data_IF_100105160242
#
_entry.id   IF_100105160242
#
_cell.length_a   1.000
_cell.length_b   1.000
_cell.length_c   1.000
_cell.angle_alpha   90.00
_cell.angle_beta   90.00
_cell.angle_gamma   90.00
#
_symmetry.space_group_name_H-M   'P 1'
#
loop_
_entity.id
_entity.type
_entity.pdbx_description
1 polymer ?
#
# COMPACT_ATOMS: atom_id res chain seq x y z
N UNK A 1 18.34 -12.78 -0.88
CA UNK A 1 17.51 -13.99 -1.27
C UNK A 1 17.55 -14.27 -2.83
N UNK A 2 17.93 -15.82 -3.25
CA UNK A 2 17.96 -15.87 -4.42
C UNK A 2 17.14 -16.91 -4.86
N UNK A 3 16.07 -16.81 -6.07
CA UNK A 3 14.86 -16.94 -6.25
C UNK A 3 15.36 -18.56 -7.39
N UNK A 4 15.51 -19.64 -6.72
CA UNK A 4 15.04 -21.08 -8.00
C UNK A 4 14.40 -21.74 -7.82
N UNK A 5 13.59 -21.40 -9.11
CA UNK A 5 12.56 -22.52 -9.60
C UNK A 5 12.58 -24.10 -9.96
N UNK A 6 11.66 -24.57 -9.61
CA UNK A 6 11.83 -26.26 -9.78
C UNK A 6 10.87 -26.42 -10.60
N UNK A 7 10.81 -27.61 -11.07
CA UNK A 7 9.62 -27.75 -12.46
C UNK A 7 8.27 -28.65 -11.38
N UNK A 8 8.41 -28.42 -9.81
CA UNK A 8 7.56 -29.27 -8.73
C UNK A 8 6.32 -28.23 -8.52
N UNK A 9 6.41 -26.59 -9.12
CA UNK A 9 5.81 -25.41 -8.43
C UNK A 9 5.82 -25.01 -7.37
N UNK A 10 7.54 -26.06 -6.45
CA UNK A 10 7.88 -24.95 -5.66
C UNK A 10 8.64 -23.93 -5.83
N UNK A 11 8.89 -22.87 -5.02
CA UNK A 11 9.97 -21.84 -4.92
C UNK A 11 11.30 -22.55 -3.89
N UNK A 12 12.26 -22.37 -4.29
CA UNK A 12 13.33 -22.61 -3.17
C UNK A 12 13.91 -20.95 -2.93
N UNK A 13 14.08 -21.06 -1.63
CA UNK A 13 15.02 -19.39 -1.12
C UNK A 13 16.31 -19.89 -0.27
N UNK A 14 17.14 -19.05 -0.81
CA UNK A 14 18.65 -19.57 -0.20
C UNK A 14 18.34 -18.44 1.02
N UNK A 15 18.69 -18.60 2.43
CA UNK A 15 18.79 -17.55 3.24
C UNK A 15 20.38 -17.96 3.81
N UNK A 16 21.10 -17.09 4.02
CA UNK A 16 22.70 -17.24 4.18
C UNK A 16 23.01 -16.55 5.77
N UNK A 17 23.26 -17.51 6.99
CA UNK A 17 23.16 -17.10 8.12
C UNK A 17 24.78 -16.20 8.39
N UNK A 18 24.14 -14.96 8.92
CA UNK A 18 25.73 -14.15 9.56
C UNK A 18 27.01 -14.95 9.52
N UNK A 19 26.57 -15.98 10.46
CA UNK A 19 27.91 -17.31 11.17
C UNK A 19 27.09 -18.58 10.77
N UNK A 20 28.61 -18.99 10.13
CA UNK A 20 28.79 -20.21 9.70
C UNK A 20 28.04 -21.08 10.73
N UNK A 21 26.95 -22.36 11.13
CA UNK A 21 26.66 -22.88 11.94
C UNK A 21 27.86 -24.23 12.02
N UNK A 22 28.34 -24.44 13.00
CA UNK A 22 29.16 -25.84 13.35
C UNK A 22 28.32 -26.96 13.44
N UNK A 23 29.01 -27.95 13.07
CA UNK A 23 28.63 -29.16 12.96
C UNK A 23 27.80 -29.66 14.21
N UNK A 24 26.43 -30.42 14.13
CA UNK A 24 25.67 -30.55 15.10
C UNK A 24 25.33 -29.04 16.24
N UNK A 25 25.21 -27.96 15.72
CA UNK A 25 24.95 -26.87 15.86
C UNK A 25 23.55 -27.24 15.85
N UNK A 26 22.69 -25.62 16.55
CA UNK A 26 20.95 -25.80 16.60
C UNK A 26 21.05 -24.31 15.33
N UNK A 27 20.21 -23.72 15.30
CA UNK A 27 19.83 -22.25 14.99
C UNK A 27 17.92 -22.54 15.05
N UNK A 28 17.59 -21.56 15.08
CA UNK A 28 16.46 -21.24 15.18
C UNK A 28 16.21 -19.91 13.88
N UNK A 29 15.42 -20.63 13.07
CA UNK A 29 15.25 -19.86 11.48
C UNK A 29 13.73 -19.70 11.95
N UNK A 30 12.72 -18.24 11.93
CA UNK A 30 11.75 -17.51 11.72
C UNK A 30 11.65 -17.10 10.42
N UNK A 31 10.69 -17.62 9.56
CA UNK A 31 10.46 -17.27 8.06
C UNK A 31 8.86 -16.77 8.72
N UNK A 32 9.09 -15.20 8.14
CA UNK A 32 7.57 -14.43 8.08
C UNK A 32 7.20 -14.21 6.46
N UNK A 33 5.79 -14.71 6.15
CA UNK A 33 5.49 -15.02 4.68
C UNK A 33 4.17 -13.76 4.92
N UNK A 34 3.66 -12.91 4.04
CA UNK A 34 2.48 -12.28 4.37
C UNK A 34 1.46 -12.60 2.46
N UNK A 35 0.74 -13.40 2.38
CA UNK A 35 0.13 -13.83 1.39
C UNK A 35 -1.18 -12.64 1.25
N UNK A 36 -0.65 -12.12 0.31
CA UNK A 36 -2.43 -11.28 -0.68
C UNK A 36 -3.44 -12.18 -1.11
N UNK A 37 -4.86 -11.70 -1.39
CA UNK A 37 -5.91 -12.53 -2.02
C UNK A 37 -6.01 -13.64 -1.46
N UNK A 38 -5.53 -14.39 -0.22
CA UNK A 38 -5.27 -15.75 0.30
C UNK A 38 -6.84 -16.17 0.87
N UNK A 39 -7.45 -15.15 0.93
CA UNK A 39 -8.84 -15.60 1.36
C UNK A 39 -10.03 -15.09 0.63
N UNK A 40 -10.85 -15.36 0.43
CA UNK A 40 -12.21 -15.38 -0.37
C UNK A 40 -13.75 -15.15 0.67
N UNK A 41 -14.37 -14.15 -0.08
CA UNK A 41 -15.57 -14.44 0.73
C UNK A 41 -16.36 -15.69 0.54
N UNK A 42 -17.43 -16.33 0.80
CA UNK A 42 -17.86 -17.58 1.27
C UNK A 42 -19.35 -17.88 2.47
N UNK A 43 -20.63 -17.26 1.59
CA UNK A 43 -20.69 -17.54 0.19
C UNK A 43 -20.25 -16.10 -1.21
N UNK A 44 -19.76 -16.48 -1.76
CA UNK A 44 -19.79 -14.86 -2.39
C UNK A 44 -19.97 -13.80 -2.47
N UNK A 45 -21.89 -14.37 -2.61
CA UNK A 45 -23.07 -13.10 -2.49
C UNK A 45 -23.62 -13.10 -0.93
N UNK A 46 -24.05 -11.73 -0.55
CA UNK A 46 -24.78 -11.76 0.74
C UNK A 46 -25.45 -10.61 0.75
N UNK A 47 -26.74 -10.99 1.34
CA UNK A 47 -27.75 -9.44 1.08
C UNK A 47 -27.16 -8.66 2.65
N UNK A 48 -27.82 -7.43 2.42
CA UNK A 48 -27.19 -6.33 3.13
C UNK A 48 -27.19 -6.46 4.66
N UNK A 49 -27.81 -7.50 5.02
CA UNK A 49 -28.31 -7.35 6.51
C UNK A 49 -27.51 -9.21 7.05
N UNK A 50 -27.01 -9.66 5.86
CA UNK A 50 -26.11 -10.77 6.29
C UNK A 50 -25.12 -10.46 6.65
N UNK A 51 -24.25 -11.43 7.67
CA UNK A 51 -22.79 -11.58 8.55
C UNK A 51 -22.33 -11.49 7.21
N UNK A 52 -20.59 -11.95 7.02
CA UNK A 52 -19.75 -12.12 6.36
C UNK A 52 -18.59 -13.15 7.36
N UNK A 53 -18.51 -14.26 6.07
CA UNK A 53 -17.35 -15.41 6.36
C UNK A 53 -16.84 -15.24 5.59
N UNK A 54 -15.25 -15.46 5.82
CA UNK A 54 -14.04 -15.77 4.60
C UNK A 54 -13.75 -17.40 4.89
N UNK A 55 -13.06 -17.81 3.54
CA UNK A 55 -12.25 -18.95 3.10
C UNK A 55 -11.32 -18.75 2.78
N UNK A 56 -10.62 -19.31 3.99
CA UNK A 56 -9.05 -19.57 3.45
C UNK A 56 -8.35 -21.07 2.99
N UNK A 57 -7.49 -21.48 2.48
CA UNK A 57 -7.27 -22.50 1.28
C UNK A 57 -5.62 -22.53 1.73
N UNK A 58 -5.16 -23.39 2.26
CA UNK A 58 -3.70 -23.93 2.38
C UNK A 58 -3.60 -25.36 2.22
N UNK A 59 -2.54 -25.50 1.93
CA UNK A 59 -1.62 -27.04 1.55
C UNK A 59 -1.09 -27.57 3.00
N UNK A 60 -1.47 -29.15 3.55
CA UNK A 60 -1.47 -29.34 4.61
C UNK A 60 0.24 -29.42 5.43
N UNK A 61 1.05 -29.73 4.87
CA UNK A 61 2.32 -30.17 4.95
C UNK A 61 2.83 -28.58 4.13
N UNK A 62 3.76 -28.02 5.22
CA UNK A 62 4.73 -27.11 4.49
C UNK A 62 6.20 -27.70 3.39
N UNK A 63 6.26 -27.52 2.59
CA UNK A 63 7.30 -28.71 1.76
C UNK A 63 8.31 -27.84 2.36
N UNK A 64 9.39 -29.37 2.33
CA UNK A 64 11.21 -28.73 2.90
C UNK A 64 11.95 -29.53 1.65
N UNK A 65 12.81 -29.06 0.94
CA UNK A 65 14.24 -30.33 1.01
C UNK A 65 14.84 -30.42 1.81
N UNK A 66 14.48 -30.93 2.84
CA UNK A 66 15.39 -31.39 4.47
C UNK A 66 14.09 -32.18 4.88
N UNK A 67 14.64 -33.49 5.03
CA UNK A 67 14.07 -34.35 6.47
C UNK A 67 13.33 -33.34 7.11
N UNK A 68 12.36 -33.87 7.56
CA UNK A 68 10.90 -32.65 8.95
C UNK A 68 10.95 -34.05 10.18
N UNK A 69 11.45 -33.60 11.22
CA UNK A 69 11.36 -34.30 12.28
C UNK A 69 9.70 -34.60 12.71
N UNK A 70 9.40 -33.18 12.98
CA UNK A 70 8.55 -33.07 13.63
C UNK A 70 7.65 -31.84 12.54
N UNK A 71 6.41 -31.89 12.25
CA UNK A 71 5.99 -30.46 11.50
C UNK A 71 4.47 -30.17 12.50
N UNK A 72 4.18 -29.10 12.66
CA UNK A 72 3.03 -28.65 13.35
C UNK A 72 2.51 -27.44 12.71
N UNK A 73 1.17 -27.27 11.75
CA UNK A 73 0.40 -26.02 11.34
C UNK A 73 -0.57 -25.91 12.36
N UNK A 74 -0.27 -24.49 12.88
CA UNK A 74 -1.65 -23.44 13.73
C UNK A 74 -2.66 -22.83 12.54
N UNK A 75 -3.59 -22.70 12.53
CA UNK A 75 -4.47 -21.43 11.92
C UNK A 75 -5.53 -20.97 13.25
N UNK A 76 -4.85 -19.20 12.94
CA UNK A 76 -5.47 -18.74 13.96
C UNK A 76 -6.84 -17.72 13.12
N UNK A 77 -7.88 -17.83 13.01
CA UNK A 77 -9.16 -17.18 12.97
C UNK A 77 -9.61 -15.60 13.59
N UNK A 78 -9.58 -15.23 13.12
CA UNK A 78 -9.61 -13.42 13.46
C UNK A 78 -11.06 -13.13 14.66
N UNK A 79 -11.89 -14.81 14.10
CA UNK A 79 -12.85 -14.90 15.44
C UNK A 79 -13.16 -16.42 15.74
N UNK A 80 -13.40 -16.21 16.57
CA UNK A 80 -13.67 -18.16 17.49
C UNK A 80 -14.83 -19.06 16.59
N UNK A 81 -15.42 -18.29 16.00
CA UNK A 81 -16.43 -18.38 15.02
C UNK A 81 -15.72 -19.25 14.03
N UNK A 82 -15.76 -20.83 13.91
CA UNK A 82 -15.20 -21.57 13.07
C UNK A 82 -16.68 -22.39 12.06
N UNK A 83 -17.19 -22.02 11.37
CA UNK A 83 -18.42 -23.05 10.55
C UNK A 83 -18.11 -24.45 10.07
N UNK A 84 -16.86 -23.85 9.42
CA UNK A 84 -16.34 -25.80 8.78
C UNK A 84 -14.34 -25.73 8.78
N UNK A 85 -14.39 -27.03 8.88
CA UNK A 85 -12.54 -27.06 8.42
C UNK A 85 -12.28 -28.31 7.95
N UNK A 86 -11.30 -28.39 7.14
CA UNK A 86 -10.78 -29.91 6.80
C UNK A 86 -10.79 -31.07 7.96
N UNK A 87 -11.21 -31.71 7.46
CA UNK A 87 -10.46 -33.07 8.53
C UNK A 87 -9.58 -33.82 7.51
N UNK A 88 -8.65 -33.73 7.23
CA UNK A 88 -7.82 -34.80 6.66
C UNK A 88 -7.75 -36.29 6.87
N UNK A 89 -7.93 -36.96 5.78
CA UNK A 89 -8.01 -38.64 5.79
C UNK A 89 -6.94 -38.97 5.26
N UNK A 90 -6.55 -41.02 5.71
CA UNK A 90 -5.63 -41.25 4.95
C UNK A 90 -4.13 -40.80 5.46
N UNK A 91 -3.78 -40.42 6.52
CA UNK A 91 -2.42 -39.60 7.38
C UNK A 91 -2.03 -40.39 8.50
N UNK A 92 -2.55 -41.75 8.73
CA UNK A 92 -2.20 -42.28 9.54
C UNK A 92 -0.52 -42.66 9.32
N UNK A 93 -0.16 -42.61 8.82
CA UNK A 93 1.38 -43.03 7.88
C UNK A 93 2.46 -41.74 8.80
N UNK A 94 1.85 -40.49 9.20
CA UNK A 94 2.48 -39.71 9.57
C UNK A 94 1.91 -39.25 10.94
N UNK A 95 0.62 -39.65 11.68
CA UNK A 95 0.03 -39.04 13.08
C UNK A 95 -0.68 -40.40 13.26
N UNK A 96 -0.69 -40.84 14.41
CA UNK A 96 -1.23 -41.72 15.61
C UNK A 96 -2.50 -40.85 15.93
N UNK A 97 -2.49 -39.48 16.16
CA UNK A 97 -2.97 -38.62 16.80
C UNK A 97 -4.62 -38.12 16.00
N UNK A 98 -5.48 -37.40 16.61
CA UNK A 98 -6.17 -36.95 15.86
C UNK A 98 -5.69 -35.65 14.71
N UNK A 99 -5.91 -35.65 13.57
CA UNK A 99 -4.75 -34.92 12.43
C UNK A 99 -5.82 -33.76 12.83
N UNK A 100 -6.55 -33.19 13.25
CA UNK A 100 -6.82 -32.01 14.13
C UNK A 100 -7.31 -31.85 14.98
N UNK A 101 -6.83 -30.55 15.94
CA UNK A 101 -7.70 -30.38 16.92
C UNK A 101 -8.46 -28.95 16.95
N UNK A 102 -9.21 -28.56 17.41
CA UNK A 102 -9.90 -26.87 17.41
C UNK A 102 -9.87 -26.55 18.78
N UNK A 103 -8.97 -26.11 19.07
CA UNK A 103 -9.10 -24.61 20.39
C UNK A 103 -9.51 -23.17 20.28
N UNK A 104 -10.59 -23.06 20.46
CA UNK A 104 -11.36 -21.85 20.26
C UNK A 104 -10.91 -20.90 18.68
N UNK A 105 -10.40 -20.55 18.57
CA UNK A 105 -10.09 -19.76 17.04
C UNK A 105 -8.98 -20.16 16.64
N UNK A 106 -7.87 -21.37 17.22
CA UNK A 106 -6.94 -21.83 16.65
C UNK A 106 -7.24 -23.04 16.70
N UNK A 107 -7.30 -23.64 14.79
CA UNK A 107 -7.03 -25.24 14.46
C UNK A 107 -5.51 -25.72 14.65
N UNK A 108 -5.15 -26.46 15.36
CA UNK A 108 -4.01 -27.41 15.04
C UNK A 108 -3.74 -28.52 14.26
N UNK A 109 -3.52 -28.66 13.32
CA UNK A 109 -2.86 -29.73 12.35
C UNK A 109 -1.68 -30.59 12.83
N UNK A 110 -1.66 -32.03 12.69
CA UNK A 110 -0.83 -31.88 13.09
C UNK A 110 -0.89 -32.36 14.78
N UNK A 111 0.24 -33.20 15.25
CA UNK A 111 2.18 -33.40 14.93
C UNK A 111 2.17 -34.02 13.91
N UNK A 112 2.70 -34.09 12.88
CA UNK A 112 3.49 -34.77 11.86
C UNK A 112 4.42 -34.83 12.14
N UNK A 113 4.88 -36.50 12.22
CA UNK A 113 6.21 -36.97 12.57
C UNK A 113 7.02 -37.43 11.06
N UNK A 114 8.26 -37.49 11.24
CA UNK A 114 9.49 -38.46 10.22
C UNK A 114 8.66 -38.34 8.80
N UNK A 115 8.60 -36.77 8.35
CA UNK A 115 7.90 -36.47 7.18
C UNK A 115 9.10 -36.46 6.22
N UNK A 116 9.46 -37.01 5.20
CA UNK A 116 11.02 -37.33 4.10
C UNK A 116 11.09 -35.87 3.51
N UNK A 117 11.66 -35.75 2.75
CA UNK A 117 12.36 -34.18 2.04
C UNK A 117 10.39 -34.64 1.13
N UNK A 118 10.21 -33.08 1.30
CA UNK A 118 9.03 -33.45 0.89
C UNK A 118 8.71 -31.93 -0.28
N UNK A 119 9.82 -31.74 -0.81
CA UNK A 119 10.38 -31.15 -1.80
C UNK A 119 9.83 -31.79 -3.43
N UNK A 120 9.84 -33.14 -3.18
CA UNK A 120 9.73 -33.94 -4.38
C UNK A 120 8.51 -33.76 -4.95
N UNK A 121 8.02 -34.13 -6.22
CA UNK A 121 7.12 -34.19 -6.75
C UNK A 121 5.86 -35.82 -6.43
N UNK A 122 6.56 -36.45 -6.19
CA UNK A 122 5.49 -37.88 -5.84
C UNK A 122 5.67 -37.33 -4.31
N UNK A 123 6.04 -36.83 -3.88
CA UNK A 123 5.46 -36.85 -2.39
C UNK A 123 4.67 -35.63 -2.55
N UNK A 124 4.53 -34.50 -3.37
CA UNK A 124 3.56 -33.73 -3.73
C UNK A 124 1.99 -34.56 -4.04
N UNK A 125 2.04 -35.42 -5.27
CA UNK A 125 1.30 -36.10 -5.83
C UNK A 125 0.44 -37.05 -4.74
N UNK A 126 1.17 -37.65 -3.75
CA UNK A 126 1.18 -38.70 -3.33
C UNK A 126 0.26 -38.62 -1.91
N UNK A 127 0.92 -37.42 -1.77
CA UNK A 127 0.84 -37.13 0.63
C UNK A 127 0.37 -35.66 0.82
N UNK A 128 0.61 -34.91 -0.66
CA UNK A 128 -0.16 -33.41 -0.21
C UNK A 128 -1.84 -33.67 -0.30
N UNK A 129 -2.59 -33.06 1.04
CA UNK A 129 -3.97 -32.85 0.24
C UNK A 129 -3.99 -31.32 1.16
N UNK A 130 -4.96 -30.97 0.41
CA UNK A 130 -5.94 -29.58 0.62
C UNK A 130 -6.25 -29.18 1.69
N UNK A 131 -6.77 -28.38 2.65
CA UNK A 131 -7.22 -27.71 3.48
C UNK A 131 -7.93 -26.53 3.72
N UNK A 132 -9.17 -26.65 4.30
CA UNK A 132 -10.19 -25.22 4.02
C UNK A 132 -10.27 -25.33 5.03
N UNK A 133 -10.84 -23.91 5.90
CA UNK A 133 -10.98 -23.62 6.55
C UNK A 133 -11.97 -22.08 6.73
N UNK A 134 -12.91 -22.23 7.24
CA UNK A 134 -14.41 -21.33 7.24
C UNK A 134 -14.45 -20.61 7.78
N UNK A 135 -14.37 -19.24 8.28
CA UNK A 135 -15.12 -18.37 9.72
C UNK A 135 -15.60 -17.14 9.16
N UNK A 136 -15.74 -17.17 10.22
CA UNK A 136 -16.98 -15.92 10.79
C UNK A 136 -15.82 -14.38 10.90
N UNK A 137 -15.87 -13.66 9.76
CA UNK A 137 -15.59 -12.14 9.46
C UNK A 137 -15.90 -11.26 9.49
N UNK A 138 -15.79 -10.24 10.81
CA UNK A 138 -16.89 -9.06 11.48
C UNK A 138 -16.62 -7.59 10.70
N UNK A 139 -15.34 -7.69 9.89
CA UNK A 139 -14.96 -6.39 9.03
C UNK A 139 -15.01 -6.24 7.38
N UNK A 140 -14.79 -5.03 7.48
CA UNK A 140 -15.00 -4.89 6.01
C UNK A 140 -13.71 -5.14 4.91
N UNK A 141 -13.57 -6.02 3.95
CA UNK A 141 -12.33 -6.76 3.07
C UNK A 141 -12.09 -5.50 2.39
N UNK A 142 -11.14 -4.57 2.41
CA UNK A 142 -10.74 -3.49 1.66
C UNK A 142 -9.22 -3.91 0.43
N UNK A 143 -9.62 -3.35 -0.82
CA UNK A 143 -8.49 -3.71 -1.36
C UNK A 143 -8.84 -2.47 -2.42
N UNK A 144 -6.93 -2.17 -2.50
CA UNK A 144 -6.87 -0.96 -3.25
C UNK A 144 -6.14 -2.04 -4.68
N UNK A 145 -7.47 -1.47 -5.50
CA UNK A 145 -6.77 -1.71 -6.98
C UNK A 145 -5.71 -1.38 -7.24
N UNK A 146 -5.61 0.10 -7.38
CA UNK A 146 -4.62 0.85 -8.00
C UNK A 146 -3.98 2.01 -7.12
N UNK A 147 -3.05 2.51 -6.77
CA UNK A 147 -2.47 3.68 -6.22
C UNK A 147 -1.65 4.57 -7.15
N UNK A 148 -1.85 5.57 -7.43
CA UNK A 148 -1.48 6.31 -8.20
C UNK A 148 -0.55 7.65 -6.95
N UNK A 149 0.57 7.45 -6.32
CA UNK A 149 1.08 8.51 -5.67
C UNK A 149 1.81 9.69 -6.70
N UNK A 150 1.83 10.97 -6.43
CA UNK A 150 2.28 11.95 -6.58
C UNK A 150 2.86 12.91 -5.53
N UNK A 151 4.16 12.86 -5.10
CA UNK A 151 5.34 13.56 -4.38
C UNK A 151 6.01 14.65 -4.94
N UNK A 152 5.35 15.97 -5.00
CA UNK A 152 6.04 17.09 -5.71
C UNK A 152 6.61 17.63 -4.55
N UNK A 153 8.23 18.01 -4.69
CA UNK A 153 9.08 18.87 -3.25
C UNK A 153 9.49 20.50 -4.64
N UNK A 154 8.53 21.31 -3.31
CA UNK A 154 9.00 22.12 -4.05
C UNK A 154 9.71 23.27 -2.88
N UNK A 155 11.06 23.84 -3.36
CA UNK A 155 11.72 24.87 -2.71
C UNK A 155 11.13 26.30 -2.35
N UNK A 156 9.99 26.75 -3.66
CA UNK A 156 10.07 28.14 -3.38
C UNK A 156 8.95 28.09 -2.56
N UNK A 157 7.69 26.91 -2.41
CA UNK A 157 6.69 26.81 -1.16
C UNK A 157 7.11 26.43 -0.04
N UNK A 158 8.52 25.99 0.09
CA UNK A 158 9.00 25.53 1.17
C UNK A 158 8.35 23.82 1.65
N UNK A 159 7.68 23.49 0.91
CA UNK A 159 6.63 22.06 0.78
C UNK A 159 6.54 21.22 0.34
N UNK A 160 6.35 19.85 0.42
CA UNK A 160 6.37 18.68 0.17
C UNK A 160 4.95 18.40 0.02
N UNK A 161 4.21 18.61 -0.97
CA UNK A 161 3.12 17.86 -1.50
C UNK A 161 2.51 16.51 -1.86
N UNK A 162 2.01 15.73 -1.08
CA UNK A 162 1.30 14.61 -1.42
C UNK A 162 0.12 14.51 -2.00
N UNK A 163 -0.38 13.84 -3.15
CA UNK A 163 -1.45 13.12 -3.66
C UNK A 163 -1.60 12.10 -4.11
N UNK A 164 -2.90 11.30 -3.59
CA UNK A 164 -3.28 9.96 -3.79
C UNK A 164 -4.40 9.55 -4.39
N UNK A 165 -4.21 9.36 -5.57
CA UNK A 165 -5.31 8.59 -6.03
C UNK A 165 -5.48 7.39 -6.03
N UNK A 166 -6.92 6.98 -5.15
CA UNK A 166 -6.72 5.78 -4.58
C UNK A 166 -8.20 5.28 -5.63
N UNK A 167 -7.69 3.96 -6.38
CA UNK A 167 -9.12 3.28 -6.10
C UNK A 167 -9.49 1.89 -5.37
N UNK A 168 -10.44 2.11 -4.14
CA UNK A 168 -10.79 1.36 -3.60
C UNK A 168 -11.70 0.61 -3.99
N UNK A 169 -11.58 -0.47 -3.24
CA UNK A 169 -12.51 -1.30 -3.48
C UNK A 169 -13.07 -3.02 -2.57
N UNK A 170 -14.23 -2.95 -2.26
CA UNK A 170 -14.99 -3.88 -1.05
C UNK A 170 -15.04 -5.04 -1.28
N UNK A 171 -13.87 -5.84 -1.53
CA UNK A 171 -13.61 -7.71 -1.55
C UNK A 171 -14.60 -8.19 -1.03
N UNK A 172 -15.36 -7.85 -0.14
CA UNK A 172 -16.52 -8.76 0.46
C UNK A 172 -17.03 -9.19 -0.46
N UNK A 173 -18.60 -10.47 0.25
CA UNK A 173 -19.73 -10.91 -0.48
C UNK A 173 -20.20 -9.90 -1.52
N UNK A 174 -20.31 -10.21 -2.32
CA UNK A 174 -21.11 -9.08 -3.41
C UNK A 174 -22.31 -9.09 -2.88
N UNK A 175 -23.02 -8.18 -3.08
CA UNK A 175 -24.04 -7.35 -2.38
C UNK A 175 -25.49 -8.55 -3.39
N UNK A 176 -25.92 -9.15 -2.39
CA UNK A 176 -27.13 -9.94 -3.42
C UNK A 176 -28.41 -9.34 -3.38
N UNK A 177 -29.16 -8.93 -4.26
CA UNK A 177 -30.06 -7.95 -4.68
C UNK A 177 -29.97 -6.80 -4.66
N UNK A 178 -30.69 -5.77 -4.17
CA UNK A 178 -30.63 -4.45 -3.77
C UNK A 178 -30.40 -3.89 -2.67
N UNK A 179 -29.67 -2.40 -2.71
CA UNK A 179 -29.22 -1.66 -1.60
C UNK A 179 -30.91 -1.06 -1.40
N UNK A 180 -31.16 -1.25 0.29
CA UNK A 180 -32.46 -0.42 0.62
C UNK A 180 -31.53 0.46 1.52
N UNK A 181 -31.86 1.63 1.65
CA UNK A 181 -31.60 3.06 2.49
C UNK A 181 -32.55 2.84 3.65
N UNK A 182 -33.63 1.98 3.59
CA UNK A 182 -34.32 1.74 4.90
C UNK A 182 -33.65 0.89 6.01
N UNK A 183 -33.12 -0.06 5.65
CA UNK A 183 -32.76 -1.01 6.41
C UNK A 183 -31.30 -0.51 6.96
N UNK A 184 -30.35 -0.02 6.07
CA UNK A 184 -29.39 0.40 5.75
C UNK A 184 -28.88 1.68 7.37
N UNK A 185 -29.99 2.81 7.19
CA UNK A 185 -30.37 3.80 8.27
C UNK A 185 -30.91 2.96 9.67
N UNK A 186 -31.79 2.16 9.22
CA UNK A 186 -32.14 0.89 10.67
C UNK A 186 -30.88 0.25 11.14
N UNK A 187 -30.04 -0.40 10.32
CA UNK A 187 -28.79 -1.14 11.16
C UNK A 187 -28.21 0.08 11.68
N UNK A 188 -27.81 1.14 11.44
CA UNK A 188 -27.04 2.45 12.46
C UNK A 188 -27.73 3.33 13.25
N UNK A 189 -28.88 3.17 13.19
CA UNK A 189 -29.90 3.20 14.73
C UNK A 189 -29.81 2.51 15.19
N UNK A 190 -29.60 1.14 15.20
CA UNK A 190 -29.47 0.28 16.39
C UNK A 190 -28.12 -0.47 16.76
N UNK A 191 -27.30 0.51 15.99
CA UNK A 191 -25.52 0.27 16.19
C UNK A 191 -25.14 -1.31 15.61
N UNK A 192 -26.10 -1.44 14.40
CA UNK A 192 -26.13 -3.21 13.60
C UNK A 192 -25.41 -3.24 12.54
N UNK A 193 -24.10 -2.50 12.01
CA UNK A 193 -24.13 -2.29 10.67
C UNK A 193 -23.23 -3.58 10.34
N UNK A 194 -23.89 -4.36 9.35
CA UNK A 194 -23.78 -5.50 8.41
C UNK A 194 -21.72 -5.32 8.28
N UNK A 195 -21.29 -6.04 8.97
CA UNK A 195 -20.11 -6.39 8.80
C UNK A 195 -19.11 -6.20 7.22
N UNK A 196 -19.58 -6.26 6.30
CA UNK A 196 -19.33 -6.45 5.02
C UNK A 196 -19.63 -4.86 4.49
N UNK A 197 -20.14 -3.76 4.96
CA UNK A 197 -20.46 -2.53 4.44
C UNK A 197 -19.21 -1.36 5.31
N UNK A 198 -18.72 -0.88 4.18
CA UNK A 198 -17.35 0.38 4.92
C UNK A 198 -18.75 1.55 4.81
N UNK A 199 -18.29 2.22 5.94
CA UNK A 199 -19.11 3.79 6.53
C UNK A 199 -18.45 4.76 6.03
N UNK A 200 -17.47 4.71 7.07
CA UNK A 200 -15.99 5.61 7.38
C UNK A 200 -14.72 4.68 7.47
N UNK A 201 -13.53 5.48 6.97
CA UNK A 201 -12.15 4.96 7.01
C UNK A 201 -11.83 6.00 7.54
N UNK A 202 -10.82 6.08 8.81
CA UNK A 202 -10.01 6.44 9.63
C UNK A 202 -8.09 5.91 8.91
N UNK A 203 -8.00 7.75 8.77
CA UNK A 203 -6.47 6.98 8.26
C UNK A 203 -5.40 7.75 9.58
N UNK A 204 -4.48 6.74 9.46
CA UNK A 204 -3.48 7.48 9.98
C UNK A 204 -1.77 8.57 9.44
N UNK A 205 -2.35 9.68 9.34
CA UNK A 205 -1.47 10.74 8.47
C UNK A 205 0.31 11.01 9.19
N UNK A 206 1.17 11.43 8.76
CA UNK A 206 2.00 12.10 9.24
C UNK A 206 1.83 13.26 9.96
N UNK A 207 2.58 13.15 10.84
CA UNK A 207 2.18 14.61 11.91
C UNK A 207 3.12 16.33 10.88
N UNK A 208 3.02 17.13 11.26
CA UNK A 208 2.84 18.57 10.53
C UNK A 208 2.48 18.78 9.64
N UNK A 209 1.42 17.97 8.79
CA UNK A 209 0.78 18.27 7.79
C UNK A 209 -0.52 18.73 8.09
N UNK A 210 -0.86 19.90 6.79
CA UNK A 210 -2.03 21.17 6.74
C UNK A 210 -2.32 20.88 4.97
N UNK A 211 -3.41 21.87 4.83
CA UNK A 211 -4.47 21.76 3.66
C UNK A 211 -4.36 20.34 3.46
N UNK A 212 -5.10 19.25 3.87
CA UNK A 212 -5.68 18.04 3.76
C UNK A 212 -6.83 17.92 2.63
N UNK A 213 -7.09 17.67 1.64
CA UNK A 213 -7.86 17.86 0.70
C UNK A 213 -8.46 16.32 0.10
N UNK A 214 -10.06 16.20 0.69
CA UNK A 214 -10.18 15.20 -0.20
C UNK A 214 -11.60 15.14 -0.84
N UNK A 215 -11.58 14.90 -2.54
CA UNK A 215 -12.53 14.96 -3.44
C UNK A 215 -12.61 13.68 -4.18
N UNK A 216 -13.80 13.39 -4.68
CA UNK A 216 -13.96 12.56 -5.76
C UNK A 216 -13.97 12.62 -7.32
N UNK A 217 -14.11 12.07 -8.38
CA UNK A 217 -14.48 12.86 -9.45
C UNK A 217 -15.07 13.40 -9.95
N UNK A 218 -16.43 13.65 -8.88
CA UNK A 218 -17.39 14.30 -8.99
C UNK A 218 -17.30 15.95 -8.05
N UNK A 219 -15.99 16.55 -8.01
CA UNK A 219 -15.86 17.21 -6.83
C UNK A 219 -15.66 16.75 -5.44
N UNK A 220 -15.60 17.98 -4.34
CA UNK A 220 -15.68 17.95 -3.25
C UNK A 220 -16.05 17.37 -2.49
N UNK A 221 -15.46 16.46 -1.50
CA UNK A 221 -16.22 15.48 -0.35
C UNK A 221 -16.29 16.47 1.10
N UNK A 222 -17.37 16.33 1.64
CA UNK A 222 -17.47 17.67 2.76
C UNK A 222 -17.09 16.80 4.13
N UNK A 223 -17.38 15.32 4.10
CA UNK A 223 -17.70 14.00 4.56
C UNK A 223 -16.47 13.57 5.94
N UNK A 224 -15.81 14.93 5.86
CA UNK A 224 -14.18 14.33 6.40
C UNK A 224 -14.07 15.37 7.74
N UNK A 225 -13.11 14.52 8.26
CA UNK A 225 -12.86 15.41 9.81
C UNK A 225 -11.23 15.11 9.89
N UNK A 226 -10.37 16.59 9.25
CA UNK A 226 -8.94 16.15 10.08
C UNK A 226 -8.99 16.24 11.52
N UNK A 227 -7.85 16.04 12.26
CA UNK A 227 -7.20 16.07 13.36
C UNK A 227 -5.79 16.09 13.33
N UNK A 228 -5.01 17.49 13.52
CA UNK A 228 -3.71 17.64 12.93
C UNK A 228 -2.96 17.26 14.49
N UNK A 229 -1.66 16.72 13.99
CA UNK A 229 -0.43 16.30 15.30
C UNK A 229 0.27 17.21 15.04
N UNK A 230 0.74 18.29 15.67
CA UNK A 230 2.06 19.34 15.54
C UNK A 230 3.65 18.48 14.62
N UNK A 231 3.93 19.31 13.80
CA UNK A 231 5.47 18.50 13.64
C UNK A 231 6.15 18.34 14.42
N UNK A 232 7.46 16.96 14.34
CA UNK A 232 8.18 16.63 15.18
C UNK A 232 9.60 17.05 14.81
N UNK A 233 10.24 17.03 15.82
CA UNK A 233 11.55 17.80 14.90
C UNK A 233 12.49 16.02 14.74
N UNK A 234 13.21 16.15 13.54
CA UNK A 234 14.00 15.50 12.85
C UNK A 234 14.62 14.03 13.87
N UNK A 235 14.14 12.94 13.83
CA UNK A 235 15.11 11.86 14.18
C UNK A 235 14.76 11.40 15.62
N UNK A 236 13.40 12.07 15.90
CA UNK A 236 12.77 11.63 17.12
C UNK A 236 11.52 10.92 16.96
N UNK A 237 11.04 10.40 17.47
CA UNK A 237 10.19 8.86 17.47
C UNK A 237 8.74 10.10 17.79
N UNK A 238 7.89 10.32 16.79
CA UNK A 238 6.73 10.74 17.50
C UNK A 238 5.65 9.21 17.33
N UNK A 239 4.98 9.53 18.48
CA UNK A 239 3.78 8.21 18.56
C UNK A 239 2.77 8.87 18.32
N UNK A 240 2.66 10.45 17.62
CA UNK A 240 1.14 10.82 17.14
C UNK A 240 1.02 11.39 15.90
N UNK A 241 0.52 10.63 15.67
CA UNK A 241 -0.26 11.12 14.00
C UNK A 241 -1.24 11.72 13.98
N UNK A 242 -1.09 12.40 12.48
CA UNK A 242 -2.42 13.36 12.26
C UNK A 242 -3.45 11.96 12.26
N UNK A 243 -4.88 12.64 12.25
CA UNK A 243 -6.01 11.39 12.03
C UNK A 243 -6.81 12.21 11.36
N UNK A 244 -7.18 11.32 9.88
CA UNK A 244 -8.11 11.54 8.81
C UNK A 244 -9.38 10.79 8.86
N UNK A 245 -10.74 11.14 9.55
CA UNK A 245 -12.10 10.53 9.50
C UNK A 245 -12.29 10.81 8.37
N UNK A 246 -12.68 10.22 7.36
CA UNK A 246 -13.20 10.65 6.01
C UNK A 246 -14.34 9.46 5.54
N UNK A 247 -15.52 9.84 5.16
CA UNK A 247 -16.68 9.04 4.77
C UNK A 247 -16.57 9.24 3.25
N UNK A 248 -16.79 8.24 2.56
CA UNK A 248 -17.27 8.06 1.49
C UNK A 248 -18.60 8.73 1.00
N UNK A 249 -18.83 9.23 -0.23
CA UNK A 249 -20.60 9.44 -0.27
C UNK A 249 -21.60 8.44 0.07
N UNK A 250 -21.41 7.37 -0.23
CA UNK A 250 -22.50 6.39 -0.22
C UNK A 250 -21.31 5.28 0.85
N UNK A 251 -22.33 3.85 1.36
CA UNK A 251 -21.49 3.00 2.06
C UNK A 251 -20.98 2.38 0.95
N UNK A 252 -20.13 1.10 0.89
CA UNK A 252 -19.47 0.49 -0.13
C UNK A 252 -19.79 -0.76 0.69
N UNK A 253 -21.03 -1.29 -0.15
CA UNK A 253 -21.33 -2.91 0.27
C UNK A 253 -20.53 -3.56 -0.51
N UNK A 254 -20.13 -5.00 -0.06
CA UNK A 254 -19.04 -6.07 -1.08
C UNK A 254 -19.28 -5.89 -2.76
N UNK A 255 -18.51 -5.80 -3.45
CA UNK A 255 -18.17 -5.74 -4.34
C UNK A 255 -18.13 -3.98 -5.44
N UNK A 256 -18.53 -3.12 -4.10
CA UNK A 256 -18.86 -1.50 -4.54
C UNK A 256 -17.31 -1.22 -4.70
N UNK A 257 -16.85 -0.02 -6.17
CA UNK A 257 -15.33 0.56 -5.81
C UNK A 257 -16.16 1.64 -5.40
N UNK A 258 -15.47 2.80 -4.96
CA UNK A 258 -14.65 4.11 -4.60
C UNK A 258 -13.55 4.55 -4.99
N UNK A 259 -13.47 5.71 -6.01
CA UNK A 259 -12.06 6.16 -6.36
C UNK A 259 -12.14 7.57 -6.29
N UNK A 260 -11.23 7.77 -5.07
CA UNK A 260 -11.24 9.24 -4.42
C UNK A 260 -9.45 9.62 -4.90
N UNK A 261 -9.65 11.18 -4.29
CA UNK A 261 -8.00 11.55 -4.33
C UNK A 261 -7.86 12.15 -3.06
N UNK A 262 -6.76 12.12 -2.30
CA UNK A 262 -5.96 12.34 -0.76
C UNK A 262 -5.25 13.15 -1.37
N UNK A 263 -4.98 14.51 -0.52
CA UNK A 263 -4.19 14.78 -0.74
C UNK A 263 -3.64 15.84 0.37
N UNK A 264 -2.48 15.86 0.70
CA UNK A 264 -2.22 17.11 1.86
C UNK A 264 -0.73 17.42 1.73
N UNK A 265 -0.57 18.85 2.29
CA UNK A 265 0.90 19.89 2.64
C UNK A 265 1.59 19.45 3.35
N UNK A 266 2.61 19.25 3.31
CA UNK A 266 3.87 19.25 5.18
C UNK A 266 4.91 20.15 4.68
N UNK A 267 5.74 20.80 5.50
CA UNK A 267 7.01 21.44 5.69
C UNK A 267 7.84 20.84 5.08
N UNK A 268 8.54 21.28 4.02
CA UNK A 268 9.89 20.63 4.05
C UNK A 268 10.70 20.52 4.66
N UNK A 269 11.07 20.79 5.48
CA UNK A 269 11.72 20.73 6.55
C UNK A 269 11.67 19.32 7.66
N UNK A 270 10.45 19.13 7.45
CA UNK A 270 10.27 18.04 8.19
C UNK A 270 10.91 16.79 7.65
N UNK A 271 10.84 16.63 6.06
CA UNK A 271 10.97 15.67 5.09
C UNK A 271 12.97 15.65 4.46
N UNK A 272 13.17 17.37 4.62
CA UNK A 272 14.45 17.04 3.62
C UNK A 272 15.47 17.80 4.58
N UNK A 273 16.77 16.98 4.07
CA UNK A 273 18.18 17.23 4.69
C UNK A 273 19.02 18.32 3.89
N UNK A 274 20.01 19.01 4.56
CA UNK A 274 20.85 19.25 3.74
C UNK A 274 22.32 18.75 4.12
N UNK A 275 22.83 18.30 3.44
CA UNK A 275 24.18 18.06 3.34
C UNK A 275 25.51 18.88 2.89
N UNK A 276 25.68 19.14 4.08
CA UNK A 276 26.83 20.70 3.51
C UNK A 276 27.99 19.99 2.47
N UNK A 277 28.60 19.09 3.03
CA UNK A 277 29.74 18.40 2.58
C UNK A 277 29.83 18.69 1.12
N UNK A 278 28.70 17.97 0.19
CA UNK A 278 28.31 17.22 -1.17
C UNK A 278 27.14 18.88 -1.94
N UNK A 279 26.71 19.74 -0.89
CA UNK A 279 26.06 20.35 -1.52
C UNK A 279 24.76 19.59 -2.31
N UNK A 280 24.57 18.73 -1.75
CA UNK A 280 23.00 18.08 -1.74
C UNK A 280 21.81 18.17 -1.28
N UNK A 281 20.85 18.05 -1.24
CA UNK A 281 19.58 18.10 -0.59
C UNK A 281 19.50 16.53 -0.40
N UNK A 282 18.57 15.73 0.68
CA UNK A 282 18.59 14.67 0.97
C UNK A 282 16.82 14.47 1.51
N UNK A 283 15.86 14.37 0.67
CA UNK A 283 14.72 13.60 0.66
C UNK A 283 14.26 12.13 1.05
N UNK A 284 13.50 12.41 2.05
CA UNK A 284 12.37 11.11 2.36
C UNK A 284 10.97 11.30 1.84
N UNK A 285 10.80 10.16 1.39
CA UNK A 285 8.90 10.41 1.02
C UNK A 285 9.03 8.82 1.38
N UNK A 286 7.19 8.67 1.60
CA UNK A 286 6.74 7.39 2.24
C UNK A 286 6.39 6.86 0.70
N UNK A 287 6.61 5.69 1.10
CA UNK A 287 6.31 4.49 -0.14
C UNK A 287 4.30 5.38 0.11
N UNK A 288 4.11 4.56 0.96
CA UNK A 288 2.57 4.74 0.99
C UNK A 288 1.26 5.26 1.88
N UNK A 289 0.40 6.02 2.15
CA UNK A 289 -0.44 6.36 3.17
C UNK A 289 -1.09 4.80 3.41
N UNK A 290 -0.96 4.34 4.69
CA UNK A 290 -1.57 3.10 5.14
C UNK A 290 -2.32 3.46 5.60
N UNK A 291 -3.41 2.20 4.45
CA UNK A 291 -5.24 1.41 4.68
C UNK A 291 -4.93 0.52 5.50
N UNK A 292 -5.47 0.90 6.66
CA UNK A 292 -6.06 -0.26 7.48
C UNK A 292 -7.04 -1.33 6.73
N UNK A 293 -6.36 -2.66 7.03
CA UNK A 293 -6.90 -3.87 6.69
C UNK A 293 -6.73 -3.60 4.72
N UNK A 294 -5.99 -3.18 3.94
CA UNK A 294 -6.40 -2.74 2.78
C UNK A 294 -5.11 -3.31 1.76
N UNK A 295 -5.04 -4.11 1.26
CA UNK A 295 -3.55 -4.63 0.24
C UNK A 295 -4.14 -3.64 -1.05
N UNK A 296 -2.67 -3.37 -1.69
CA UNK A 296 -2.57 -2.49 -2.68
C UNK A 296 -1.71 -3.33 -4.01
N UNK A 297 -2.53 -3.83 -4.74
CA UNK A 297 -2.51 -4.24 -5.86
C UNK A 297 -1.20 -3.96 -7.08
N UNK A 298 -1.55 -2.44 -7.32
CA UNK A 298 -0.98 -2.03 -7.83
C UNK A 298 -0.79 -0.44 -7.73
N UNK A 299 0.88 0.15 -7.74
CA UNK A 299 1.02 1.08 -7.35
C UNK A 299 1.98 1.65 -8.03
N UNK A 300 1.62 2.66 -8.15
CA UNK A 300 2.55 3.82 -9.16
C UNK A 300 2.90 5.12 -8.90
N UNK A 301 4.26 5.15 -8.09
CA UNK A 301 4.77 6.54 -7.42
C UNK A 301 5.85 7.74 -8.20
N UNK A 302 5.23 8.45 -8.35
CA UNK A 302 5.87 9.61 -9.12
C UNK A 302 6.68 10.74 -7.91
N UNK A 303 7.68 11.04 -7.74
CA UNK A 303 8.78 11.88 -7.32
C UNK A 303 8.86 12.92 -8.17
N UNK A 304 8.50 14.15 -7.87
CA UNK A 304 8.21 15.19 -8.97
C UNK A 304 9.64 16.14 -8.15
N UNK A 305 10.97 16.34 -9.11
CA UNK A 305 11.71 17.34 -7.83
C UNK A 305 11.36 18.61 -8.88
N UNK A 306 12.23 19.49 -7.83
CA UNK A 306 12.05 20.94 -8.53
C UNK A 306 12.78 20.99 -9.66
N UNK A 307 12.67 22.45 -10.53
CA UNK A 307 13.11 22.27 -11.96
C UNK A 307 14.14 22.51 -11.93
N UNK A 308 15.00 22.47 -12.82
CA UNK A 308 16.77 22.65 -12.43
C UNK A 308 17.08 21.75 -11.45
N UNK A 309 16.74 20.32 -11.04
CA UNK A 309 17.30 19.30 -9.86
C UNK A 309 18.36 18.73 -10.97
N UNK A 310 19.64 18.54 -10.50
CA UNK A 310 20.78 17.32 -10.88
C UNK A 310 21.20 16.59 -10.19
N UNK A 311 21.78 15.95 -11.08
CA UNK A 311 22.81 14.36 -9.74
C UNK A 311 21.71 14.02 -9.33
N UNK A 312 20.45 13.41 -9.70
CA UNK A 312 19.67 12.71 -9.28
C UNK A 312 20.36 11.39 -8.93
N UNK A 313 19.80 10.84 -7.65
CA UNK A 313 19.72 9.43 -6.82
C UNK A 313 18.74 9.40 -6.10
N UNK A 314 18.43 8.20 -6.29
CA UNK A 314 17.18 7.72 -5.39
C UNK A 314 17.68 5.98 -4.85
N UNK A 315 17.22 5.68 -3.55
CA UNK A 315 17.28 4.83 -2.67
C UNK A 315 16.14 4.13 -2.24
N UNK A 316 14.91 3.26 -2.89
CA UNK A 316 13.43 2.71 -2.31
C UNK A 316 14.24 1.75 -1.20
N UNK A 317 13.05 1.75 -0.13
CA UNK A 317 13.57 0.77 0.68
C UNK A 317 13.57 -0.72 0.21
N UNK A 318 12.69 -1.08 -0.94
CA UNK A 318 12.52 -2.48 -1.64
C UNK A 318 12.88 -2.20 -3.00
N UNK A 319 13.35 -3.18 -3.77
CA UNK A 319 13.48 -3.42 -4.88
C UNK A 319 11.77 -3.07 -5.40
N UNK A 320 11.64 -1.72 -6.59
CA UNK A 320 10.76 -1.75 -7.47
C UNK A 320 10.59 -3.07 -8.81
N UNK A 321 9.59 -2.84 -9.28
CA UNK A 321 9.52 -3.57 -10.47
C UNK A 321 9.78 -3.50 -11.59
N UNK A 322 9.23 -1.72 -11.50
CA UNK A 322 9.99 -0.79 -13.03
C UNK A 322 10.56 0.41 -11.92
N UNK A 323 11.73 1.24 -12.69
CA UNK A 323 11.91 2.14 -12.36
C UNK A 323 11.78 3.34 -13.67
N UNK A 324 11.83 4.29 -13.94
CA UNK A 324 12.02 5.12 -15.07
C UNK A 324 12.76 7.12 -14.50
N UNK A 325 13.12 7.51 -15.29
CA UNK A 325 12.86 8.94 -14.94
C UNK A 325 12.61 9.60 -16.40
N UNK A 326 11.60 10.25 -15.68
CA UNK A 326 10.54 10.99 -17.04
C UNK A 326 11.23 12.53 -16.87
N UNK A 327 10.24 13.63 -17.53
CA UNK A 327 10.26 14.84 -17.38
C UNK A 327 8.90 15.83 -16.89
N UNK A 328 8.46 15.81 -15.96
CA UNK A 328 7.37 16.15 -15.75
C UNK A 328 7.04 18.06 -16.15
N UNK A 329 5.97 18.56 -16.54
CA UNK A 329 5.45 19.81 -17.25
C UNK A 329 4.63 20.76 -16.44
N UNK A 330 4.73 21.15 -15.37
CA UNK A 330 4.20 22.11 -14.74
C UNK A 330 4.13 23.59 -15.29
N UNK A 331 2.67 24.42 -14.02
CA UNK A 331 3.02 26.16 -14.23
C UNK A 331 4.28 26.66 -14.08
N UNK A 332 4.33 27.76 -14.71
CA UNK A 332 5.62 28.02 -14.90
C UNK A 332 6.94 27.23 -14.98
N UNK A 333 6.98 26.29 -15.31
CA UNK A 333 8.38 25.95 -15.87
C UNK A 333 9.01 25.90 -16.79
N UNK A 334 9.91 25.87 -17.36
CA UNK A 334 10.76 26.44 -18.86
C UNK A 334 11.36 25.19 -18.97
N UNK A 335 12.15 24.34 -18.39
CA UNK A 335 12.53 23.31 -18.70
C UNK A 335 11.88 21.74 -18.62
N UNK A 336 10.92 22.11 -17.71
CA UNK A 336 10.02 20.39 -17.12
C UNK A 336 10.79 19.84 -15.63
N UNK A 337 10.55 19.46 -14.73
CA UNK A 337 10.77 19.27 -13.59
C UNK A 337 11.25 17.52 -13.98
N UNK A 338 12.41 17.18 -13.35
CA UNK A 338 12.82 15.55 -12.79
C UNK A 338 12.14 14.62 -12.82
N UNK A 339 11.43 14.15 -13.05
CA UNK A 339 10.63 12.61 -12.29
C UNK A 339 11.06 11.79 -12.22
N UNK A 340 10.92 11.03 -11.01
CA UNK A 340 11.03 9.52 -10.40
C UNK A 340 9.77 8.73 -10.82
N UNK A 341 9.74 7.54 -11.55
CA UNK A 341 8.59 6.99 -11.34
C UNK A 341 9.15 5.59 -10.84
N UNK A 342 8.64 5.05 -9.76
CA UNK A 342 8.85 3.76 -9.25
C UNK A 342 7.32 2.68 -9.06
N UNK A 343 7.02 1.58 -10.06
CA UNK A 343 5.99 0.92 -9.73
C UNK A 343 6.33 -0.19 -8.80
N UNK A 344 5.22 -0.63 -7.97
CA UNK A 344 5.12 -1.42 -6.91
C UNK A 344 3.80 -2.59 -7.26
N UNK A 345 3.95 -3.81 -7.05
CA UNK A 345 2.80 -4.74 -6.63
C UNK A 345 2.73 -5.46 -5.40
N UNK A 346 1.65 -5.80 -5.34
CA UNK A 346 1.46 -6.22 -3.87
C UNK A 346 1.66 -5.20 -2.43
N UNK A 347 1.41 -4.29 -2.42
CA UNK A 347 2.17 -3.63 -1.07
C UNK A 347 1.24 -4.09 -0.37
N UNK A 348 1.77 -4.04 1.42
CA UNK A 348 0.77 -4.48 2.69
C UNK A 348 1.21 -3.47 3.26
N UNK A 349 0.88 -3.45 4.56
CA UNK A 349 1.15 -2.92 5.54
C UNK A 349 2.66 -3.38 6.69
N UNK A 350 2.92 -4.95 5.67
CA UNK A 350 4.75 -4.73 6.00
C UNK A 350 5.58 -3.87 5.42
N UNK A 351 5.16 -3.49 3.64
CA UNK A 351 5.77 -2.53 2.97
C UNK A 351 5.71 -1.27 3.73
N UNK A 352 6.16 -0.60 4.79
CA UNK A 352 6.24 0.41 5.14
C UNK A 352 7.80 1.13 5.04
N UNK A 353 8.36 1.98 4.67
CA UNK A 353 9.56 2.64 4.09
C UNK A 353 9.59 3.83 3.67
N UNK A 354 10.84 4.83 3.58
CA UNK A 354 10.73 6.02 3.26
C UNK A 354 11.81 5.46 1.80
N UNK A 355 11.48 6.22 0.62
CA UNK A 355 12.33 6.47 -0.55
C UNK A 355 13.40 7.05 -0.15
N UNK A 356 14.51 7.46 -0.51
CA UNK A 356 15.35 8.52 -0.32
C UNK A 356 15.70 8.83 -1.49
N UNK A 357 15.92 10.27 -1.45
CA UNK A 357 16.24 10.75 -2.82
C UNK A 357 16.96 11.99 -2.51
N UNK A 358 17.95 12.25 -3.38
CA UNK A 358 19.41 12.80 -3.32
C UNK A 358 19.49 13.78 -4.81
N UNK A 359 19.76 14.91 -4.40
CA UNK A 359 19.83 16.12 -5.77
C UNK A 359 20.45 17.21 -5.19
N UNK A 360 20.93 17.71 -6.43
CA UNK A 360 21.55 19.40 -6.52
C UNK A 360 20.45 20.27 -7.06
N UNK A 361 19.92 21.32 -7.30
CA UNK A 361 19.61 22.43 -6.98
C UNK A 361 20.30 23.65 -6.78
N UNK A 362 20.79 24.59 -7.80
CA UNK A 362 21.88 25.31 -7.80
C UNK A 362 20.75 26.61 -7.53
N UNK A 363 21.46 27.77 -7.00
CA UNK A 363 20.21 28.59 -7.21
C UNK A 363 20.11 29.56 -8.50
N UNK A 364 21.04 29.28 -9.26
CA UNK A 364 20.61 29.79 -10.87
C UNK A 364 19.11 29.23 -11.15
N UNK A 365 18.97 28.00 -10.73
CA UNK A 365 17.65 27.35 -11.07
C UNK A 365 16.11 27.92 -10.19
N UNK A 366 16.60 28.52 -8.95
CA UNK A 366 15.14 29.07 -8.22
C UNK A 366 14.75 30.45 -8.96
N UNK A 367 16.12 31.47 -9.64
CA UNK A 367 16.06 32.20 -10.48
C UNK A 367 15.08 32.37 -11.93
N UNK A 368 15.11 30.73 -12.26
CA UNK A 368 14.33 30.89 -13.54
C UNK A 368 13.24 31.62 -13.82
N UNK A 369 11.99 30.71 -12.91
CA UNK A 369 10.37 31.24 -12.68
C UNK A 369 9.89 32.82 -12.60
N UNK A 370 10.93 33.67 -11.68
CA UNK A 370 11.19 34.78 -11.97
C UNK A 370 11.69 35.71 -13.21
N UNK A 371 12.69 35.35 -13.63
CA UNK A 371 13.13 35.34 -15.10
C UNK A 371 12.10 35.03 -16.32
N UNK A 372 11.50 34.12 -16.27
CA UNK A 372 10.13 33.82 -17.60
C UNK A 372 9.22 34.57 -17.33
N UNK A 373 9.03 34.67 -16.21
CA UNK A 373 7.43 35.83 -15.66
C UNK A 373 7.99 36.95 -16.07
N UNK A 374 9.14 37.64 -15.57
CA UNK A 374 9.71 39.18 -16.21
C UNK A 374 9.93 39.20 -17.31
N UNK A 375 10.38 38.23 -17.83
CA UNK A 375 10.39 38.34 -19.82
C UNK A 375 9.93 38.42 -20.38
N UNK A 376 8.31 37.59 -20.10
CA UNK A 376 7.14 37.67 -20.80
C UNK A 376 6.18 39.46 -20.37
N UNK A 377 6.19 39.82 -19.02
CA UNK A 377 5.66 40.91 -19.48
C UNK A 377 6.55 42.28 -20.12
N UNK A 378 7.89 41.63 -19.77
CA UNK A 378 8.67 42.82 -21.05
C UNK A 378 8.67 42.80 -22.16
N UNK A 379 8.59 41.80 -22.37
CA UNK A 379 8.10 41.40 -24.31
C UNK A 379 6.64 42.14 -24.72
N UNK A 380 5.54 41.71 -23.80
CA UNK A 380 4.39 42.36 -23.80
C UNK A 380 4.26 43.90 -23.89
N UNK A 381 5.02 44.82 -22.85
CA UNK A 381 5.73 46.24 -22.80
C UNK A 381 5.81 46.48 -24.55
N UNK A 382 7.47 45.63 -24.98
CA UNK A 382 8.29 46.00 -25.70
C UNK A 382 7.44 46.22 -26.77
N UNK A 383 6.76 45.23 -27.02
CA UNK A 383 5.13 45.22 -28.56
C UNK A 383 4.06 46.22 -28.37
N UNK A 384 3.92 46.48 -27.20
CA UNK A 384 3.12 47.42 -27.31
C UNK A 384 3.93 49.14 -27.39
N UNK A 385 5.10 49.26 -27.05
CA UNK A 385 5.98 50.31 -27.20
C UNK A 385 6.24 49.99 -28.89
N UNK A 386 6.06 49.18 -29.62
CA UNK A 386 6.73 48.79 -31.08
C UNK A 386 5.34 49.02 -31.65
N UNK A 387 4.15 48.87 -31.17
CA UNK A 387 3.18 48.87 -31.94
C UNK A 387 2.98 50.53 -32.02
N UNK A 388 2.66 51.20 -30.71
CA UNK A 388 2.82 52.62 -30.68
C UNK A 388 3.22 53.67 -31.33
N UNK A 389 4.33 53.00 -32.72
CA UNK A 389 5.58 53.75 -32.97
C UNK A 389 5.12 53.18 -34.85
N UNK A 390 3.84 52.14 -35.18
CA UNK A 390 3.55 51.60 -35.92
C UNK A 390 2.53 53.00 -36.62
N UNK A 391 2.86 53.73 -37.61
CA UNK A 391 2.06 54.72 -38.63
C UNK A 391 1.35 53.90 -39.09
N UNK A 392 -0.09 53.79 -39.10
CA UNK A 392 -1.21 53.05 -39.95
C UNK A 392 -2.40 53.75 -40.52
N UNK A 393 -1.97 55.22 -40.97
CA UNK A 393 -2.48 56.46 -41.84
C UNK A 393 -2.31 55.96 -43.29
N UNK A 394 -3.34 56.13 -44.22
CA UNK A 394 -3.21 55.58 -45.45
C UNK A 394 -2.65 56.95 -46.04
N UNK A 395 -3.14 58.00 -45.46
CA UNK A 395 -2.98 59.64 -46.05
C UNK A 395 -2.05 60.15 -45.53
N UNK A 396 -1.47 61.03 -45.49
CA UNK A 396 -0.52 61.46 -44.46
C UNK A 396 -1.18 63.15 -43.53
#
# INVERSE_FOLDING_TARGET
>A
MTRITFCSGAHLYAVEFPQTLKANASANLIIETVQTHATYPWPQEAFQKDGQSLKYEADLFVLSPYPTVVQRTKIRSSSPQIHSYTTPEDIEAFTLESPVTKSGSTLTYGPYNNIPTSSTEDFVQTNQKRIAVHYTYDAPVLEVTKLERAAEISHWGANLNIQDNIWLRNAGPRLKGHFSRLEFQTQNYFGRSAPHTLTSISLALPPGIHDVYFYDLNGNVSTSRFRPAPSVPKGSQSNQHSILEMRPRYPMLGGWNYSFTLGWDSPLEDYAGWQKESGKYLVGIPVQTLMPSAVVDEAEIKIILPEGATDVAFHPPFPAVMNSISNHITYLDTMGRPTIKLQYQQLTDRHVGTIYVEYRVPFSAHLKKPLAVSTAFMSLFALAFAWKRVDTRIHK
#
